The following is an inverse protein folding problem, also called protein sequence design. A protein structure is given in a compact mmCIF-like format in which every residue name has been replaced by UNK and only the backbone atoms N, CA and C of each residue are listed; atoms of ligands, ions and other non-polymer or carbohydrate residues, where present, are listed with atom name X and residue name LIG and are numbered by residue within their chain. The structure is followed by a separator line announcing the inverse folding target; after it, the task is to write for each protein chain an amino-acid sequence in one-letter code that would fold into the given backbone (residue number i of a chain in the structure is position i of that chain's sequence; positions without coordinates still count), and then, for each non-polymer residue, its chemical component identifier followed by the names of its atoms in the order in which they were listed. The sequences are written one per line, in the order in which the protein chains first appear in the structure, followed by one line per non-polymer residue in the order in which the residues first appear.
data_IF_093811443020
#
_entry.id   IF_093811443020
#
_cell.length_a   1.000
_cell.length_b   1.000
_cell.length_c   1.000
_cell.angle_alpha   90.00
_cell.angle_beta   90.00
_cell.angle_gamma   90.00
#
_symmetry.space_group_name_H-M   'P 1'
#
loop_
_entity.id
_entity.type
_entity.pdbx_description
1 polymer ?
#
# COMPACT_ATOMS: atom_id res chain seq x y z
N UNK A 1 6.94 6.57 29.40
CA UNK A 1 6.40 7.60 28.72
C UNK A 1 6.75 6.98 26.88
N UNK A 2 5.48 6.07 26.93
CA UNK A 2 5.71 5.67 25.26
C UNK A 2 5.64 6.37 24.37
N UNK A 3 7.02 6.90 23.38
CA UNK A 3 7.17 7.83 22.25
C UNK A 3 5.84 7.04 21.25
N UNK A 4 4.75 7.70 21.14
CA UNK A 4 3.94 7.28 19.94
C UNK A 4 4.40 8.00 18.90
N UNK A 5 4.76 6.74 17.51
CA UNK A 5 5.70 7.42 16.56
C UNK A 5 4.46 8.18 16.23
N UNK A 6 5.40 8.84 14.74
CA UNK A 6 4.49 10.05 13.92
C UNK A 6 3.30 8.97 13.49
N UNK A 7 3.55 7.86 13.35
CA UNK A 7 2.02 7.10 12.91
C UNK A 7 0.96 6.74 13.77
N UNK A 8 1.25 6.84 14.97
CA UNK A 8 0.58 6.81 16.15
C UNK A 8 -0.03 8.34 15.92
N UNK A 9 0.23 9.58 16.01
CA UNK A 9 -0.21 10.77 15.95
C UNK A 9 -0.60 10.96 14.53
N UNK A 10 -1.96 9.52 14.59
CA UNK A 10 -2.69 10.17 13.37
C UNK A 10 -4.31 10.89 14.21
N UNK A 11 -3.78 11.95 14.76
CA UNK A 11 -4.29 13.00 15.12
C UNK A 11 -4.92 13.47 13.55
N UNK A 12 -6.26 13.37 13.79
CA UNK A 12 -7.47 13.68 12.56
C UNK A 12 -7.27 14.84 11.85
N UNK A 13 -6.84 13.92 10.45
CA UNK A 13 -7.40 14.85 9.36
C UNK A 13 -8.86 14.82 9.41
N UNK A 14 -9.43 15.60 10.05
CA UNK A 14 -10.64 15.95 9.98
C UNK A 14 -11.97 16.00 8.66
N UNK A 15 -10.95 15.66 7.33
CA UNK A 15 -11.76 15.35 6.21
C UNK A 15 -12.38 14.06 6.35
N UNK A 16 -14.15 14.37 5.86
CA UNK A 16 -14.53 13.02 5.88
C UNK A 16 -13.94 12.05 4.79
N UNK A 17 -13.23 12.23 3.71
CA UNK A 17 -12.57 11.58 2.91
C UNK A 17 -11.06 10.39 3.49
N UNK A 18 -10.39 11.54 4.26
CA UNK A 18 -9.54 10.96 4.44
C UNK A 18 -10.12 10.05 5.84
N UNK A 19 -10.81 9.84 6.34
CA UNK A 19 -11.59 9.03 7.59
C UNK A 19 -12.87 8.29 7.07
N UNK A 20 -12.96 7.97 5.70
CA UNK A 20 -13.13 6.94 4.48
C UNK A 20 -11.88 6.29 4.61
N UNK A 21 -11.15 6.92 4.18
CA UNK A 21 -10.04 6.06 3.78
C UNK A 21 -9.45 4.92 4.18
N UNK A 22 -9.40 5.99 5.55
CA UNK A 22 -9.08 4.77 7.26
C UNK A 22 -9.33 3.91 7.27
N UNK A 23 -10.78 4.28 7.13
CA UNK A 23 -11.71 3.50 7.64
C UNK A 23 -11.97 1.72 6.79
N UNK A 24 -11.76 2.18 5.39
CA UNK A 24 -11.91 1.10 4.36
C UNK A 24 -10.48 0.70 3.97
N UNK A 25 -9.23 1.44 4.41
CA UNK A 25 -8.32 0.52 4.93
C UNK A 25 -7.81 -0.47 6.18
N UNK A 26 -8.89 -0.02 6.92
CA UNK A 26 -8.33 -0.75 8.43
C UNK A 26 -9.39 -2.53 8.24
N UNK A 27 -10.37 -2.59 7.16
CA UNK A 27 -10.91 -3.58 7.49
C UNK A 27 -11.46 -4.22 8.05
N UNK A 28 -11.85 -3.22 9.59
CA UNK A 28 -12.44 -4.26 10.66
C UNK A 28 -13.90 -3.97 10.90
N UNK A 29 -14.52 -3.13 10.02
CA UNK A 29 -15.89 -3.16 9.84
C UNK A 29 -16.50 -3.81 9.28
N UNK A 30 -17.21 -4.62 9.26
CA UNK A 30 -18.27 -5.38 7.93
C UNK A 30 -19.57 -4.66 6.98
N UNK A 31 -19.07 -3.24 7.38
CA UNK A 31 -20.21 -2.59 6.82
C UNK A 31 -19.85 -2.49 5.44
N UNK A 32 -21.01 -3.02 4.40
CA UNK A 32 -20.36 -3.12 2.88
C UNK A 32 -19.92 -2.13 2.23
N UNK A 33 -20.09 -0.73 2.65
CA UNK A 33 -19.77 0.27 2.28
C UNK A 33 -18.11 0.47 2.60
N UNK A 34 -17.34 0.05 3.07
CA UNK A 34 -15.90 0.14 3.69
C UNK A 34 -15.67 -1.26 3.96
N UNK A 35 -15.46 -2.18 3.12
CA UNK A 35 -14.57 -3.08 2.68
C UNK A 35 -14.22 -2.74 1.07
N UNK A 36 -13.39 -3.34 1.31
CA UNK A 36 -11.93 -3.05 0.47
C UNK A 36 -12.34 -3.29 -0.96
N UNK A 37 -13.42 -3.64 -1.54
CA UNK A 37 -13.91 -4.18 -2.87
C UNK A 37 -14.21 -2.77 -3.12
N UNK A 38 -13.98 -2.10 -4.63
CA UNK A 38 -15.14 -0.91 -5.04
C UNK A 38 -15.97 -0.99 -5.17
N UNK A 39 -17.13 -0.04 -4.38
CA UNK A 39 -18.54 -0.34 -5.14
C UNK A 39 -19.13 0.80 -5.74
N UNK A 40 -19.62 0.57 -7.01
CA UNK A 40 -19.79 1.51 -8.66
C UNK A 40 -21.35 1.53 -8.11
N UNK A 41 -21.90 2.55 -8.58
CA UNK A 41 -23.47 2.71 -8.57
C UNK A 41 -23.52 3.52 -10.24
N UNK A 42 -24.63 3.41 -10.90
CA UNK A 42 -24.74 3.75 -12.36
C UNK A 42 -24.78 5.74 -12.00
N UNK A 43 -24.32 6.07 -12.91
CA UNK A 43 -24.95 7.51 -12.39
C UNK A 43 -23.82 8.66 -11.36
N UNK A 44 -22.83 7.45 -10.81
CA UNK A 44 -22.11 8.28 -9.67
C UNK A 44 -21.17 9.45 -10.11
N UNK A 45 -20.50 9.26 -11.27
CA UNK A 45 -20.03 10.65 -11.37
C UNK A 45 -20.42 11.85 -11.88
N UNK A 46 -21.79 11.48 -12.69
CA UNK A 46 -22.70 12.94 -12.88
C UNK A 46 -23.46 13.49 -11.54
N UNK A 47 -23.48 11.87 -10.59
CA UNK A 47 -24.00 12.55 -9.38
C UNK A 47 -22.76 13.73 -8.51
N UNK A 48 -21.67 13.45 -8.28
CA UNK A 48 -20.35 14.25 -7.73
C UNK A 48 -20.23 14.79 -8.67
N UNK A 49 -20.69 15.32 -10.14
CA UNK A 49 -20.21 16.19 -10.63
C UNK A 49 -21.04 17.67 -10.14
N UNK A 50 -22.57 17.03 -9.92
CA UNK A 50 -23.59 18.04 -9.82
C UNK A 50 -23.33 18.55 -8.52
N UNK A 51 -22.65 17.31 -6.93
CA UNK A 51 -22.92 17.92 -5.92
C UNK A 51 -21.81 18.86 -5.14
N UNK A 52 -20.55 18.53 -6.65
CA UNK A 52 -19.19 19.74 -6.66
C UNK A 52 -19.24 20.81 -6.79
N UNK A 53 -20.36 21.09 -8.16
CA UNK A 53 -20.56 22.09 -8.62
C UNK A 53 -21.86 23.08 -7.24
N UNK A 54 -22.48 22.42 -6.56
CA UNK A 54 -23.10 22.73 -5.55
C UNK A 54 -22.55 23.00 -4.50
N UNK A 55 -21.64 22.56 -4.07
CA UNK A 55 -20.70 22.69 -3.56
C UNK A 55 -19.70 24.19 -3.08
N UNK A 56 -18.95 24.40 -4.57
CA UNK A 56 -19.00 25.69 -5.31
C UNK A 56 -20.36 26.75 -5.10
N UNK A 57 -21.37 26.88 -6.05
CA UNK A 57 -22.29 27.42 -5.93
C UNK A 57 -22.66 28.13 -4.36
N UNK A 58 -22.57 27.52 -3.23
CA UNK A 58 -22.66 27.37 -1.50
C UNK A 58 -21.36 28.56 -1.55
N UNK A 59 -20.37 27.90 -1.63
CA UNK A 59 -18.98 28.57 -1.41
C UNK A 59 -19.47 30.03 -2.02
N UNK A 60 -19.24 30.22 -3.48
CA UNK A 60 -19.56 31.29 -3.98
C UNK A 60 -20.39 32.09 -3.26
N UNK A 61 -21.72 31.77 -3.16
CA UNK A 61 -22.75 32.64 -2.03
C UNK A 61 -22.56 33.05 -1.10
N UNK A 62 -22.08 31.92 -0.17
CA UNK A 62 -21.32 32.16 1.19
C UNK A 62 -19.99 33.66 1.13
N UNK A 63 -19.30 33.48 -0.02
CA UNK A 63 -18.31 34.94 0.01
C UNK A 63 -19.19 36.39 -0.37
N UNK A 64 -20.18 35.95 -0.66
CA UNK A 64 -21.11 37.51 -1.29
C UNK A 64 -21.67 37.36 -0.47
N UNK A 65 -22.52 36.97 0.27
CA UNK A 65 -24.00 37.43 1.62
C UNK A 65 -23.58 36.97 2.58
N UNK A 66 -22.13 36.09 3.13
CA UNK A 66 -21.99 35.83 5.32
C UNK A 66 -22.91 35.26 5.00
N UNK A 67 -24.09 34.71 4.50
CA UNK A 67 -24.85 34.18 5.23
C UNK A 67 -24.80 32.42 5.66
N UNK A 68 -24.44 31.95 6.88
CA UNK A 68 -24.66 31.01 7.64
C UNK A 68 -24.83 29.74 7.45
N UNK A 69 -25.77 29.98 6.71
CA UNK A 69 -26.88 28.76 6.22
C UNK A 69 -25.91 28.19 4.86
N UNK A 70 -25.97 29.07 4.10
CA UNK A 70 -24.74 28.74 2.57
C UNK A 70 -23.47 28.09 3.40
N UNK A 71 -22.68 28.49 4.49
CA UNK A 71 -21.96 27.62 5.28
C UNK A 71 -21.86 26.32 5.83
N UNK A 72 -23.25 26.23 6.11
CA UNK A 72 -23.36 24.77 6.96
C UNK A 72 -24.26 24.41 5.48
N UNK A 73 -24.49 24.71 4.52
CA UNK A 73 -25.13 23.64 3.69
C UNK A 73 -23.49 22.83 2.90
N UNK A 74 -22.51 23.78 2.46
CA UNK A 74 -21.68 23.68 1.44
C UNK A 74 -20.65 22.73 2.98
N UNK A 75 -20.81 23.25 4.06
CA UNK A 75 -20.05 21.89 5.14
C UNK A 75 -20.65 20.72 4.80
N UNK A 76 -21.63 20.85 5.03
CA UNK A 76 -22.93 19.11 4.90
C UNK A 76 -22.21 18.45 3.22
N UNK A 77 -22.12 18.98 2.30
CA UNK A 77 -22.31 18.84 1.03
C UNK A 77 -20.88 18.25 1.17
N UNK A 78 -19.43 18.91 1.43
CA UNK A 78 -18.21 18.31 1.54
C UNK A 78 -17.96 17.01 2.05
N UNK A 79 -18.68 17.18 3.20
CA UNK A 79 -19.01 15.76 4.40
C UNK A 79 -19.64 14.20 3.34
N UNK A 80 -20.65 14.43 2.60
CA UNK A 80 -21.05 13.79 2.13
C UNK A 80 -20.22 13.35 0.43
N UNK A 81 -19.63 14.49 0.19
CA UNK A 81 -18.81 14.34 -0.99
C UNK A 81 -17.59 13.53 -1.03
N UNK A 82 -16.82 13.83 0.39
CA UNK A 82 -15.68 13.36 0.89
C UNK A 82 -15.89 11.92 0.95
N UNK A 83 -17.05 11.02 1.45
CA UNK A 83 -17.43 9.86 1.75
C UNK A 83 -17.72 9.16 -0.17
N UNK A 84 -18.46 9.84 -0.96
CA UNK A 84 -18.82 9.47 -2.08
C UNK A 84 -17.65 9.20 -3.08
N UNK A 85 -16.55 9.94 -3.03
CA UNK A 85 -15.34 9.98 -4.03
C UNK A 85 -14.54 8.44 -3.33
N UNK A 86 -14.59 8.15 -2.21
CA UNK A 86 -13.58 7.29 -1.70
C UNK A 86 -14.43 5.69 -2.06
N UNK A 87 -15.48 6.01 -1.97
CA UNK A 87 -16.36 4.65 -1.94
C UNK A 87 -15.99 3.55 -3.89
N UNK A 88 -15.99 4.57 -4.49
CA UNK A 88 -15.94 3.43 -5.39
C UNK A 88 -14.38 3.56 -6.07
N UNK A 89 -13.47 3.67 -4.99
CA UNK A 89 -11.91 3.73 -5.45
C UNK A 89 -11.76 2.07 -5.00
N UNK A 90 -11.10 1.42 -5.29
CA UNK A 90 -10.19 -0.25 -5.39
C UNK A 90 -9.60 -0.06 -3.89
N UNK A 91 -9.30 -0.94 -3.59
CA UNK A 91 -7.90 -1.06 -2.08
C UNK A 91 -6.84 -0.83 -3.03
N UNK A 92 -6.49 -1.70 -3.93
CA UNK A 92 -5.19 -1.37 -5.28
C UNK A 92 -5.04 -0.25 -5.43
N UNK A 93 -5.60 0.69 -5.62
CA UNK A 93 -5.47 2.25 -5.85
C UNK A 93 -5.13 2.78 -4.66
N UNK A 94 -5.71 2.54 -3.49
CA UNK A 94 -5.89 3.17 -2.02
C UNK A 94 -4.58 3.95 -1.44
N UNK A 95 -3.36 3.55 -1.70
CA UNK A 95 -2.29 4.16 -1.68
C UNK A 95 -1.76 5.62 -2.23
N UNK A 96 -2.32 5.63 -3.83
CA UNK A 96 -2.11 6.94 -4.88
C UNK A 96 -3.52 7.74 -4.12
N UNK A 97 -4.31 7.08 -3.82
CA UNK A 97 -5.72 8.13 -3.09
C UNK A 97 -4.88 8.98 -2.02
N UNK A 98 -4.64 8.38 -0.69
CA UNK A 98 -4.42 8.60 0.22
C UNK A 98 -3.13 9.70 -0.14
N UNK A 99 -1.59 10.00 -0.91
CA UNK A 99 -1.49 10.21 -0.92
C UNK A 99 -1.64 11.73 -2.24
N UNK A 100 -2.69 11.65 -2.76
CA UNK A 100 -3.53 12.56 -3.08
C UNK A 100 -4.17 13.35 -2.18
N UNK A 101 -4.60 13.07 -1.25
CA UNK A 101 -5.93 13.50 0.09
C UNK A 101 -4.76 14.25 0.82
N UNK A 102 -3.73 13.89 0.79
CA UNK A 102 -2.26 14.56 1.90
C UNK A 102 -1.91 15.65 1.31
N UNK A 103 -2.15 15.22 -0.60
CA UNK A 103 -1.84 16.38 -1.33
C UNK A 103 -2.61 17.87 -1.25
N UNK A 104 -4.38 17.61 -1.11
CA UNK A 104 -5.42 18.26 -1.36
C UNK A 104 -5.26 19.16 0.69
N UNK A 105 -4.79 18.50 1.31
CA UNK A 105 -4.81 18.61 2.57
C UNK A 105 -3.68 20.04 2.64
N UNK A 106 -2.63 19.65 2.06
CA UNK A 106 -1.64 20.47 1.96
C UNK A 106 -2.05 21.60 1.42
N UNK A 107 -2.57 21.52 0.04
CA UNK A 107 -3.08 23.14 -0.42
C UNK A 107 -4.24 23.83 0.37
N UNK A 108 -4.72 23.28 0.87
CA UNK A 108 -6.14 23.64 2.00
C UNK A 108 -5.04 24.48 3.47
N UNK A 109 -4.25 23.93 3.77
CA UNK A 109 -3.10 24.60 4.60
C UNK A 109 -2.52 25.83 4.27
N UNK A 110 -1.92 25.58 2.90
CA UNK A 110 -1.24 27.01 2.13
C UNK A 110 -2.23 28.08 2.11
N UNK A 111 -3.73 27.55 1.88
CA UNK A 111 -4.84 28.49 1.42
C UNK A 111 -5.68 29.54 2.64
N UNK A 112 -5.35 28.52 4.05
CA UNK A 112 -5.58 29.02 4.99
C UNK A 112 -4.09 30.05 5.53
N UNK A 113 -3.37 29.31 5.43
CA UNK A 113 -1.51 30.29 5.24
C UNK A 113 -1.76 31.66 4.59
N UNK A 114 -2.67 32.05 3.56
CA UNK A 114 -2.76 33.22 2.83
C UNK A 114 -3.62 34.64 3.71
N UNK A 115 -4.83 33.45 4.13
CA UNK A 115 -6.00 34.05 4.72
C UNK A 115 -5.10 34.80 6.15
N UNK A 116 -4.33 33.83 6.93
CA UNK A 116 -3.55 34.38 8.46
C UNK A 116 -2.42 35.12 8.04
N UNK A 117 -2.17 35.39 7.05
CA UNK A 117 -0.72 35.92 6.49
C UNK A 117 0.34 35.30 7.50
N UNK A 118 0.57 33.80 7.62
CA UNK A 118 1.26 33.04 8.08
C UNK A 118 1.95 32.89 6.88
N UNK A 119 3.31 32.33 6.82
CA UNK A 119 4.49 32.29 5.90
C UNK A 119 4.58 30.97 5.61
N UNK A 120 5.03 30.83 7.54
CA UNK A 120 5.46 29.02 7.27
C UNK A 120 4.07 28.17 7.06
N UNK A 121 2.96 28.37 6.87
CA UNK A 121 1.61 28.13 6.82
C UNK A 121 1.61 28.03 5.35
N UNK A 122 1.99 28.74 4.67
CA UNK A 122 1.67 28.80 3.13
C UNK A 122 3.16 27.91 2.62
N UNK A 123 4.56 27.96 3.00
CA UNK A 123 5.68 27.74 2.86
C UNK A 123 5.21 25.91 2.83
N UNK A 124 5.00 25.09 4.07
CA UNK A 124 4.89 23.95 4.34
C UNK A 124 3.66 23.21 4.10
N UNK A 125 2.65 24.29 3.43
CA UNK A 125 1.22 23.63 2.68
C UNK A 125 2.02 23.36 1.35
N UNK A 126 2.22 24.49 0.90
CA UNK A 126 2.55 24.13 -0.45
C UNK A 126 3.74 23.26 -0.80
N UNK A 127 4.57 22.66 0.16
CA UNK A 127 5.44 21.97 0.07
C UNK A 127 4.90 19.97 0.25
N UNK A 128 3.91 20.28 1.10
CA UNK A 128 2.74 18.72 1.20
C UNK A 128 1.94 19.00 0.13
N UNK A 129 1.19 19.79 -0.45
CA UNK A 129 0.41 19.65 -1.24
C UNK A 129 1.21 19.30 -3.06
N UNK A 130 2.76 19.64 -3.37
CA UNK A 130 3.44 19.83 -4.43
C UNK A 130 3.77 17.88 -3.87
N UNK A 131 4.47 17.83 -3.28
CA UNK A 131 4.74 16.48 -3.22
C UNK A 131 3.69 15.36 -3.16
N UNK A 132 2.80 15.83 -2.14
CA UNK A 132 1.76 14.33 -2.43
C UNK A 132 1.13 14.28 -3.89
N UNK A 133 0.85 15.19 -4.48
CA UNK A 133 1.01 15.61 -6.04
C UNK A 133 1.87 14.56 -7.21
N UNK A 134 3.01 15.15 -6.45
CA UNK A 134 4.24 14.18 -7.70
C UNK A 134 4.24 12.52 -7.30
N UNK A 135 3.70 12.83 -5.75
CA UNK A 135 4.01 11.09 -5.80
C UNK A 135 3.02 10.12 -6.17
N UNK A 136 1.52 10.80 -6.16
CA UNK A 136 0.55 9.95 -6.71
C UNK A 136 0.46 9.89 -8.18
N UNK A 137 1.11 11.11 -9.36
CA UNK A 137 1.41 10.55 -9.86
C UNK A 137 2.65 9.71 -10.77
N UNK A 138 3.47 9.73 -9.71
CA UNK A 138 4.69 8.59 -9.71
C UNK A 138 4.50 7.05 -8.99
N UNK A 139 3.72 7.20 -8.64
CA UNK A 139 2.53 5.63 -7.98
C UNK A 139 1.88 5.06 -9.36
N UNK A 140 1.50 6.51 -9.71
CA UNK A 140 0.28 5.97 -11.11
C UNK A 140 0.99 5.17 -11.88
N UNK A 141 2.02 6.04 -12.62
CA UNK A 141 3.28 5.68 -13.48
C UNK A 141 3.51 3.76 -13.28
N UNK A 142 4.22 3.90 -12.23
CA UNK A 142 4.73 2.67 -11.51
C UNK A 142 3.58 1.66 -11.67
N UNK A 143 2.18 2.18 -11.23
CA UNK A 143 1.02 0.44 -11.18
C UNK A 143 0.75 0.36 -13.18
N UNK A 144 1.21 1.52 -13.51
CA UNK A 144 1.08 1.42 -14.94
C UNK A 144 -0.44 1.86 -15.01
N UNK A 145 -1.42 2.30 -14.30
CA UNK A 145 -2.45 3.82 -14.33
C UNK A 145 -2.69 4.46 -14.71
N UNK A 146 -3.70 4.88 -15.14
CA UNK A 146 -4.16 6.63 -15.31
C UNK A 146 -4.34 7.03 -14.13
N UNK A 147 -3.31 7.96 -14.12
CA UNK A 147 -4.15 8.90 -12.80
C UNK A 147 -5.10 9.75 -12.71
N UNK A 148 -6.03 9.77 -13.88
CA UNK A 148 -7.54 10.44 -13.47
C UNK A 148 -7.95 9.00 -13.44
N UNK A 149 -8.14 8.07 -14.14
CA UNK A 149 -8.72 6.52 -13.58
C UNK A 149 -8.85 6.54 -11.94
N UNK A 150 -7.75 6.82 -11.88
CA UNK A 150 -7.55 6.30 -10.13
C UNK A 150 -8.33 7.43 -9.14
N UNK A 151 -8.39 8.93 -9.36
CA UNK A 151 -8.74 9.51 -8.89
C UNK A 151 -10.36 9.47 -8.62
N UNK A 152 -10.52 9.44 -10.24
CA UNK A 152 -11.93 9.74 -10.51
C UNK A 152 -12.64 8.40 -9.96
N UNK A 153 -11.80 6.77 -9.70
CA UNK A 153 -12.46 6.08 -9.34
C UNK A 153 -13.45 5.40 -10.70
N UNK A 154 -13.81 4.07 -10.80
CA UNK A 154 -14.41 3.37 -11.91
C UNK A 154 -14.23 3.59 -12.85
N UNK A 155 -13.38 3.93 -13.56
CA UNK A 155 -12.89 4.32 -15.42
C UNK A 155 -12.08 3.15 -15.57
N UNK A 156 -12.06 1.78 -15.17
CA UNK A 156 -11.04 1.29 -15.19
C UNK A 156 -11.68 -0.42 -15.61
N UNK A 157 -12.42 -0.39 -16.94
CA UNK A 157 -12.74 -1.85 -16.98
C UNK A 157 -14.04 -2.37 -16.19
N UNK A 158 -14.62 -2.89 -16.68
CA UNK A 158 -15.33 -4.15 -16.17
C UNK A 158 -14.87 -4.94 -15.51
N UNK A 159 -14.37 -4.26 -14.14
CA UNK A 159 -14.15 -5.53 -13.13
C UNK A 159 -15.17 -6.13 -13.05
N UNK A 160 -15.08 -7.37 -13.82
CA UNK A 160 -16.04 -7.99 -13.48
C UNK A 160 -15.94 -8.46 -11.98
N UNK A 161 -17.40 -8.28 -11.35
CA UNK A 161 -17.37 -8.49 -9.94
C UNK A 161 -16.81 -10.54 -10.16
N UNK A 162 -15.89 -10.34 -10.38
CA UNK A 162 -14.56 -11.15 -9.29
C UNK A 162 -15.53 -11.79 -8.28
N UNK A 163 -16.60 -12.05 -8.40
CA UNK A 163 -16.90 -12.76 -6.94
C UNK A 163 -16.11 -13.07 -5.93
N UNK A 164 -15.85 -12.49 -4.88
CA UNK A 164 -15.65 -12.86 -3.58
C UNK A 164 -15.45 -14.30 -3.51
N UNK A 165 -14.67 -14.92 -4.73
CA UNK A 165 -14.62 -16.79 -5.29
C UNK A 165 -14.83 -16.98 -3.60
N UNK A 166 -15.65 -18.04 -3.33
CA UNK A 166 -15.57 -19.04 -2.40
C UNK A 166 -14.30 -19.42 -2.53
N UNK A 167 -13.76 -18.86 -0.61
CA UNK A 167 -12.12 -19.37 -0.45
C UNK A 167 -12.12 -21.05 -0.61
N UNK A 168 -11.62 -21.77 -1.58
CA UNK A 168 -11.31 -23.00 -2.08
C UNK A 168 -10.45 -23.37 -0.82
N UNK A 169 -10.46 -24.11 0.11
CA UNK A 169 -9.51 -24.44 0.73
C UNK A 169 -8.74 -25.03 0.38
N UNK A 170 -7.62 -24.31 -0.56
CA UNK A 170 -6.70 -24.97 -1.35
C UNK A 170 -5.56 -24.88 0.09
N UNK A 171 -4.84 -26.39 -0.04
CA UNK A 171 -4.17 -26.61 0.86
C UNK A 171 -2.24 -26.09 0.47
N UNK A 172 -2.20 -25.32 1.81
CA UNK A 172 -0.75 -24.64 1.92
C UNK A 172 0.36 -25.28 2.48
N UNK A 173 1.17 -25.52 2.00
CA UNK A 173 2.25 -26.03 2.83
C UNK A 173 3.26 -25.14 3.86
N UNK A 174 2.73 -25.27 4.88
CA UNK A 174 2.90 -24.50 6.13
C UNK A 174 4.41 -25.09 6.85
N UNK A 175 4.97 -24.16 6.93
CA UNK A 175 6.62 -24.38 7.42
C UNK A 175 7.17 -23.80 9.19
N UNK A 176 8.35 -24.04 9.45
CA UNK A 176 8.67 -23.06 10.73
C UNK A 176 9.67 -22.23 10.17
N UNK A 177 9.86 -21.64 11.45
CA UNK A 177 10.99 -20.89 11.33
C UNK A 177 12.16 -21.46 11.03
N UNK A 178 12.69 -22.27 11.75
CA UNK A 178 13.62 -23.51 11.47
C UNK A 178 13.74 -23.70 10.28
N UNK A 179 12.73 -24.36 9.53
CA UNK A 179 12.73 -24.59 8.08
C UNK A 179 13.23 -24.12 7.15
N UNK A 180 12.77 -22.41 7.68
CA UNK A 180 12.64 -21.31 6.69
C UNK A 180 14.81 -21.21 6.68
N UNK A 181 14.88 -21.10 7.75
CA UNK A 181 16.64 -20.59 8.41
C UNK A 181 17.10 -21.53 7.69
N UNK A 182 16.73 -23.12 7.94
CA UNK A 182 17.83 -24.60 7.61
C UNK A 182 17.71 -23.83 5.42
N UNK A 183 16.83 -23.54 4.78
CA UNK A 183 16.84 -23.90 3.51
C UNK A 183 17.53 -22.56 2.97
N UNK A 184 17.67 -21.39 3.57
CA UNK A 184 18.38 -20.14 3.36
C UNK A 184 19.33 -20.07 3.95
N UNK A 185 20.03 -20.86 4.93
CA UNK A 185 21.34 -21.15 5.27
C UNK A 185 22.20 -22.05 3.98
N UNK A 186 21.63 -22.90 3.61
CA UNK A 186 22.03 -23.79 2.40
C UNK A 186 22.23 -23.15 1.09
N UNK A 187 21.21 -21.91 0.75
CA UNK A 187 21.14 -20.96 -0.32
C UNK A 187 22.53 -20.09 -0.73
N UNK A 188 22.59 -20.53 -2.30
CA UNK A 188 23.77 -19.61 -2.75
C UNK A 188 23.41 -18.03 -3.12
N UNK A 189 22.14 -18.10 -3.27
CA UNK A 189 20.87 -16.44 -3.51
C UNK A 189 20.05 -16.35 -2.91
N UNK A 190 19.83 -15.60 -1.74
CA UNK A 190 18.46 -15.08 -1.41
C UNK A 190 18.21 -14.18 -1.52
N UNK A 191 17.12 -13.64 -2.16
CA UNK A 191 16.53 -12.31 -2.08
C UNK A 191 15.24 -12.17 -1.30
N UNK A 192 15.36 -10.98 -0.94
CA UNK A 192 14.44 -10.93 0.75
C UNK A 192 13.49 -9.77 -0.38
N UNK A 193 12.49 -10.29 -0.38
CA UNK A 193 11.09 -8.76 -0.44
C UNK A 193 10.37 -8.38 0.58
N UNK A 194 10.96 -7.09 0.99
CA UNK A 194 10.21 -6.62 2.17
C UNK A 194 8.77 -6.10 1.65
N UNK A 195 7.68 -6.32 2.52
CA UNK A 195 5.97 -5.48 2.20
C UNK A 195 6.20 -4.99 3.19
N UNK A 196 4.48 -4.28 3.40
CA UNK A 196 3.85 -3.34 4.15
C UNK A 196 4.06 -3.95 5.50
N UNK A 197 3.64 -5.25 5.59
CA UNK A 197 3.55 -6.24 6.56
C UNK A 197 5.08 -6.03 7.71
N UNK A 198 6.28 -6.16 7.10
CA UNK A 198 7.63 -5.86 7.24
C UNK A 198 7.31 -4.36 8.02
N UNK A 199 7.14 -3.64 7.50
CA UNK A 199 7.10 -1.94 8.15
C UNK A 199 5.74 -2.00 9.43
N UNK A 200 4.79 -2.74 9.60
CA UNK A 200 3.99 -2.54 10.47
C UNK A 200 4.67 -3.37 11.80
N UNK A 201 5.15 -4.59 11.24
CA UNK A 201 5.89 -5.31 12.51
C UNK A 201 6.88 -4.74 12.66
N UNK A 202 8.01 -3.88 12.71
CA UNK A 202 8.77 -3.18 12.79
C UNK A 202 10.26 -4.02 12.51
N UNK A 203 10.41 -4.97 11.82
CA UNK A 203 11.11 -6.17 11.35
C UNK A 203 12.61 -5.69 10.61
N UNK A 204 12.71 -4.44 10.59
CA UNK A 204 13.48 -3.98 9.51
C UNK A 204 15.12 -4.41 10.09
N UNK A 205 15.37 -3.96 11.34
CA UNK A 205 16.69 -4.66 12.51
C UNK A 205 16.61 -5.67 11.99
N UNK A 206 15.05 -6.59 12.89
CA UNK A 206 15.55 -8.23 12.45
C UNK A 206 16.29 -8.79 11.03
N UNK A 207 15.48 -8.22 9.94
CA UNK A 207 15.83 -8.55 8.58
C UNK A 207 17.81 -8.30 8.65
N UNK A 208 17.65 -6.92 8.75
CA UNK A 208 19.23 -6.91 8.48
C UNK A 208 19.95 -7.82 9.30
N UNK A 209 19.72 -8.18 10.48
CA UNK A 209 20.20 -9.12 11.32
C UNK A 209 20.54 -10.86 10.81
N UNK A 210 19.42 -10.95 9.84
CA UNK A 210 19.15 -11.90 9.40
C UNK A 210 20.51 -12.46 8.40
N UNK A 211 20.44 -11.25 7.06
CA UNK A 211 21.20 -10.79 6.35
C UNK A 211 22.60 -10.91 6.33
N UNK A 212 22.73 -10.37 7.83
CA UNK A 212 24.16 -10.41 8.22
C UNK A 212 24.51 -11.49 8.46
N UNK A 213 23.64 -12.12 9.27
CA UNK A 213 24.32 -14.06 9.21
C UNK A 213 24.22 -14.78 8.12
N UNK A 214 23.36 -14.32 7.37
CA UNK A 214 23.28 -15.13 6.26
C UNK A 214 24.72 -14.94 5.45
N UNK A 215 25.19 -13.97 4.82
CA UNK A 215 26.60 -13.45 4.61
C UNK A 215 27.59 -13.75 5.28
N UNK A 216 27.62 -13.90 6.51
CA UNK A 216 28.38 -14.44 7.32
C UNK A 216 29.02 -15.99 7.09
N UNK A 217 28.05 -17.03 6.52
CA UNK A 217 28.07 -18.26 5.83
C UNK A 217 28.25 -18.60 4.46
N UNK A 218 28.45 -17.28 3.82
CA UNK A 218 28.75 -17.14 2.40
C UNK A 218 27.54 -16.83 1.46
N UNK A 219 26.37 -16.97 2.32
CA UNK A 219 24.79 -16.70 0.92
C UNK A 219 25.12 -14.92 0.58
N UNK A 220 24.76 -14.50 -0.63
CA UNK A 220 25.18 -13.21 -1.18
C UNK A 220 23.12 -13.18 -0.82
N UNK A 221 22.93 -12.21 -0.33
CA UNK A 221 21.75 -11.14 -0.17
C UNK A 221 21.36 -10.44 -0.66
N UNK A 222 20.18 -9.91 -1.57
CA UNK A 222 20.03 -8.99 -2.05
C UNK A 222 18.49 -8.52 -1.32
N UNK A 223 18.00 -7.35 -1.74
CA UNK A 223 16.80 -6.39 -1.48
C UNK A 223 15.47 -6.26 -2.74
N UNK A 224 14.89 -6.79 -2.90
CA UNK A 224 14.18 -6.32 -4.03
C UNK A 224 12.82 -5.58 -3.26
N UNK A 225 12.58 -4.50 -3.83
CA UNK A 225 11.63 -3.19 -3.39
C UNK A 225 11.12 -3.18 -4.97
N UNK A 226 9.78 -3.14 -4.66
CA UNK A 226 8.67 -2.58 -5.40
C UNK A 226 8.29 -1.11 -4.96
N UNK A 227 8.27 -0.03 -6.28
CA UNK A 227 7.93 1.35 -6.22
C UNK A 227 6.86 1.24 -5.33
N UNK A 228 5.67 0.67 -5.38
CA UNK A 228 4.35 0.75 -4.43
C UNK A 228 4.57 0.38 -3.05
N UNK A 229 5.54 -0.81 -2.85
CA UNK A 229 5.28 -1.62 -1.81
C UNK A 229 5.62 -0.86 -0.40
N UNK A 230 4.29 -0.71 0.08
CA UNK A 230 4.29 0.47 1.55
C UNK A 230 3.12 1.26 1.46
N UNK A 231 2.83 2.26 2.08
CA UNK A 231 1.98 3.47 1.58
C UNK A 231 2.41 3.91 1.08
N UNK A 232 3.81 4.52 1.05
CA UNK A 232 4.45 5.88 -0.12
C UNK A 232 5.64 5.45 -0.75
N UNK A 233 5.81 5.57 -2.31
CA UNK A 233 6.46 5.40 -3.04
C UNK A 233 8.08 5.34 -1.70
N UNK A 234 8.90 4.36 -2.25
CA UNK A 234 10.86 4.57 -1.48
C UNK A 234 10.22 3.90 0.19
N UNK A 235 8.93 4.06 0.62
CA UNK A 235 8.77 2.98 1.90
C UNK A 235 9.97 2.49 2.59
N UNK A 236 9.49 1.36 1.43
CA UNK A 236 11.12 0.02 2.16
C UNK A 236 11.70 0.48 1.79
N UNK A 237 12.58 1.38 0.64
CA UNK A 237 13.98 2.18 0.72
C UNK A 237 14.32 2.78 2.16
N UNK A 238 13.14 3.58 2.42
CA UNK A 238 13.71 4.49 3.89
C UNK A 238 14.17 3.33 5.52
N UNK A 239 13.04 2.10 5.33
CA UNK A 239 13.07 1.55 6.63
C UNK A 239 14.42 0.91 6.42
N UNK A 240 14.80 0.33 5.15
CA UNK A 240 16.05 -0.51 4.86
C UNK A 240 17.32 0.50 5.07
N UNK A 241 17.42 2.16 5.03
CA UNK A 241 18.18 2.82 5.28
C UNK A 241 18.45 3.19 6.59
N UNK A 242 17.01 3.02 7.54
CA UNK A 242 16.63 3.16 8.78
C UNK A 242 17.55 2.31 9.24
N UNK A 243 17.44 1.03 8.91
CA UNK A 243 18.05 -0.80 9.55
C UNK A 243 19.45 -0.32 9.06
N UNK A 244 19.94 0.93 8.46
CA UNK A 244 21.44 0.98 7.86
C UNK A 244 22.06 -0.40 6.79
N UNK A 245 21.14 -0.84 6.07
CA UNK A 245 21.06 -1.95 4.77
C UNK A 245 22.31 -1.21 4.31
N UNK A 246 23.40 -1.69 3.43
CA UNK A 246 24.08 -1.29 2.43
C UNK A 246 23.25 -1.06 1.28
N UNK A 247 23.39 0.23 0.93
CA UNK A 247 22.39 0.40 -0.58
C UNK A 247 22.97 -0.38 -2.02
N UNK A 248 24.21 -1.26 -1.78
CA UNK A 248 24.81 -2.02 -2.99
C UNK A 248 23.64 -3.73 -3.04
N UNK A 249 23.12 -3.88 -1.96
CA UNK A 249 22.23 -4.67 -2.01
C UNK A 249 20.65 -4.53 -2.15
N UNK A 250 20.33 -3.49 -2.00
CA UNK A 250 19.34 -2.94 -2.18
C UNK A 250 19.17 -2.52 -3.79
N UNK A 251 18.31 -3.79 -4.36
CA UNK A 251 17.98 -3.10 -5.99
C UNK A 251 16.20 -2.85 -6.52
N UNK A 252 16.29 -2.10 -7.42
CA UNK A 252 14.35 -1.80 -7.84
C UNK A 252 13.98 -3.33 -8.93
N UNK A 253 13.21 -2.87 -8.63
CA UNK A 253 11.97 -4.12 -9.31
C UNK A 253 12.63 -4.47 -11.18
N UNK A 254 13.19 -3.09 -11.18
CA UNK A 254 13.60 -3.66 -12.78
C UNK A 254 14.60 -4.02 -13.50
N UNK A 255 15.86 -3.99 -12.43
CA UNK A 255 17.04 -5.11 -12.34
C UNK A 255 17.09 -5.75 -11.18
N UNK A 256 16.24 -6.31 -10.79
CA UNK A 256 16.07 -7.54 -9.66
C UNK A 256 15.33 -8.38 -10.41
N UNK A 257 14.48 -8.17 -10.96
CA UNK A 257 13.46 -8.81 -12.03
C UNK A 257 14.43 -10.28 -12.83
N UNK A 258 15.17 -9.91 -13.34
CA UNK A 258 16.01 -10.70 -14.58
C UNK A 258 16.55 -12.01 -13.66
N UNK A 259 17.10 -11.97 -12.13
CA UNK A 259 17.46 -12.52 -11.38
C UNK A 259 17.02 -13.65 -10.58
N UNK A 260 15.71 -13.40 -10.18
CA UNK A 260 14.48 -14.37 -9.71
C UNK A 260 14.31 -15.96 -10.07
N UNK A 261 14.98 -16.04 -11.51
CA UNK A 261 14.99 -16.86 -11.68
C UNK A 261 16.08 -17.72 -11.22
N UNK A 262 17.23 -17.07 -10.95
CA UNK A 262 18.45 -17.85 -11.07
C UNK A 262 18.50 -18.03 -9.20
N UNK A 263 17.66 -17.30 -8.27
CA UNK A 263 17.96 -17.42 -7.01
C UNK A 263 17.23 -18.25 -6.19
N UNK A 264 18.10 -18.79 -5.28
CA UNK A 264 17.86 -20.59 -5.14
C UNK A 264 16.48 -20.31 -3.70
N UNK A 265 16.25 -18.93 -3.18
CA UNK A 265 15.47 -19.18 -2.22
C UNK A 265 14.56 -17.28 -2.84
N UNK A 266 13.33 -17.04 -3.07
CA UNK A 266 12.68 -15.76 -2.44
C UNK A 266 12.24 -15.55 -1.09
N UNK A 267 12.40 -14.55 -0.28
CA UNK A 267 11.63 -14.46 1.06
C UNK A 267 10.56 -13.07 0.89
N UNK A 268 9.45 -13.69 0.85
CA UNK A 268 8.19 -12.43 0.87
C UNK A 268 8.06 -12.13 2.07
N UNK A 269 8.39 -10.83 2.70
CA UNK A 269 8.01 -10.70 4.28
C UNK A 269 6.81 -9.53 4.39
N UNK A 270 5.40 -9.77 4.25
CA UNK A 270 4.34 -8.74 4.94
C UNK A 270 4.17 -8.02 3.16
N UNK A 271 4.78 -8.72 2.20
CA UNK A 271 4.08 -8.89 0.34
C UNK A 271 3.07 -8.92 0.24
N UNK A 272 2.36 -8.98 -0.27
CA UNK A 272 0.87 -9.90 -1.09
C UNK A 272 0.52 -9.38 -2.78
N UNK A 273 -0.25 -7.94 -3.01
CA UNK A 273 -0.40 -7.92 -4.16
C UNK A 273 1.25 -7.79 -5.40
N UNK A 274 1.91 -6.85 -4.75
CA UNK A 274 3.00 -6.38 -5.71
C UNK A 274 4.06 -7.76 -6.15
N UNK A 275 3.77 -9.16 -5.74
CA UNK A 275 4.47 -10.50 -5.78
C UNK A 275 3.17 -11.42 -6.49
N UNK A 276 1.91 -10.70 -6.91
CA UNK A 276 0.79 -11.84 -7.23
C UNK A 276 0.62 -12.27 -8.54
N UNK A 277 0.92 -13.29 -9.46
CA UNK A 277 0.92 -13.46 -10.81
C UNK A 277 -0.26 -13.28 -11.50
N UNK A 278 -1.21 -12.71 -10.62
CA UNK A 278 -2.90 -12.36 -11.03
C UNK A 278 -2.36 -11.13 -11.89
N UNK A 279 -1.49 -10.76 -11.85
CA UNK A 279 -1.07 -8.73 -12.80
C UNK A 279 -1.25 -9.39 -13.69
N UNK A 280 -0.80 -10.74 -14.56
CA UNK A 280 -0.62 -11.01 -15.52
C UNK A 280 -1.76 -12.12 -16.69
N UNK A 281 -3.28 -12.14 -15.77
CA UNK A 281 -4.08 -12.51 -15.84
C UNK A 281 -5.39 -11.45 -16.25
N UNK A 282 -5.55 -11.02 -17.49
CA UNK A 282 -6.27 -10.37 -18.13
C UNK A 282 -8.06 -10.61 -17.73
N UNK A 283 -8.49 -9.16 -16.87
CA UNK A 283 -9.40 -9.29 -16.20
C UNK A 283 -9.32 -9.36 -14.66
N UNK A 284 -8.37 -9.44 -14.36
CA UNK A 284 -7.99 -9.05 -12.78
C UNK A 284 -7.84 -7.96 -12.68
N UNK A 285 -7.64 -8.03 -11.12
CA UNK A 285 -8.38 -6.11 -10.95
C UNK A 285 -6.99 -5.38 -10.52
N UNK A 286 -5.86 -6.21 -10.99
CA UNK A 286 -4.37 -6.05 -10.91
C UNK A 286 -3.00 -5.96 -11.82
N UNK A 287 -4.47 -6.43 -12.86
CA UNK A 287 -4.03 -6.80 -14.57
C UNK A 287 -2.98 -5.20 -14.92
N UNK A 288 -1.87 -5.75 -15.52
CA UNK A 288 -0.70 -4.73 -15.88
C UNK A 288 -0.38 -4.24 -14.93
N UNK A 289 -0.19 -4.28 -13.75
CA UNK A 289 0.85 -4.19 -13.13
C UNK A 289 2.04 -4.87 -12.86
N UNK A 290 3.22 -4.22 -13.14
CA UNK A 290 4.37 -4.35 -12.90
C UNK A 290 4.18 -4.78 -11.51
N UNK A 291 4.54 -6.36 -11.39
CA UNK A 291 5.38 -7.19 -9.79
C UNK A 291 6.40 -7.50 -9.66
N UNK A 292 7.03 -7.80 -8.54
CA UNK A 292 8.11 -8.73 -8.57
C UNK A 292 8.04 -10.16 -8.60
N UNK A 293 8.68 -10.58 -9.78
CA UNK A 293 8.69 -12.27 -10.17
C UNK A 293 9.01 -13.23 -9.59
N UNK A 294 8.77 -13.07 -8.21
CA UNK A 294 9.26 -14.08 -7.33
C UNK A 294 8.82 -15.39 -7.13
N UNK A 295 7.63 -15.66 -8.16
CA UNK A 295 7.73 -16.90 -8.61
C UNK A 295 7.95 -18.04 -9.47
N UNK A 296 9.46 -17.42 -9.64
CA UNK A 296 10.63 -17.67 -10.99
C UNK A 296 12.10 -18.21 -10.11
N UNK A 297 11.71 -18.31 -8.63
CA UNK A 297 12.85 -18.58 -7.46
C UNK A 297 12.73 -20.15 -7.42
N UNK A 298 13.53 -20.84 -7.21
CA UNK A 298 13.43 -22.11 -6.73
C UNK A 298 12.64 -22.33 -5.59
N UNK A 299 12.75 -21.87 -4.84
CA UNK A 299 12.00 -21.72 -3.61
C UNK A 299 11.11 -20.42 -2.93
N UNK A 300 10.24 -20.43 -2.35
CA UNK A 300 9.58 -19.30 -2.20
C UNK A 300 9.33 -19.51 -0.53
N UNK A 301 9.83 -18.39 0.32
CA UNK A 301 9.31 -19.02 1.61
C UNK A 301 8.72 -17.46 1.99
N UNK A 302 6.92 -17.29 2.31
CA UNK A 302 6.50 -16.38 2.42
C UNK A 302 6.10 -16.52 4.02
N UNK A 303 6.00 -15.22 4.52
CA UNK A 303 5.28 -14.72 6.03
C UNK A 303 4.45 -13.46 6.14
N UNK A 304 3.48 -14.47 6.06
CA UNK A 304 2.16 -14.04 6.53
C UNK A 304 1.53 -14.20 8.14
N UNK A 305 0.52 -13.02 8.74
CA UNK A 305 -0.33 -13.00 9.69
C UNK A 305 -1.15 -14.02 9.40
N UNK A 306 -1.99 -14.53 7.97
CA UNK A 306 -3.13 -15.50 8.04
C UNK A 306 -3.15 -14.81 6.54
N UNK A 307 -4.06 -15.91 6.12
CA UNK A 307 -4.24 -16.04 4.69
C UNK A 307 -5.51 -14.72 4.11
N UNK A 308 -5.57 -14.22 4.95
CA UNK A 308 -6.53 -12.95 4.68
C UNK A 308 -6.07 -12.36 3.21
N UNK A 309 -6.96 -11.96 2.16
CA UNK A 309 -6.73 -11.33 1.01
C UNK A 309 -5.72 -9.68 1.07
N UNK A 310 -4.58 -9.73 0.16
CA UNK A 310 -4.17 -7.85 0.59
C UNK A 310 -5.33 -6.98 0.10
N UNK A 311 -4.95 -5.92 -0.64
CA UNK A 311 -5.71 -4.71 -0.21
C UNK A 311 -6.53 -4.35 -1.34
N UNK A 312 -5.96 -4.93 -2.64
CA UNK A 312 -6.70 -5.78 -3.73
C UNK A 312 -7.88 -6.46 -3.41
N UNK A 313 -8.07 -7.60 -2.51
CA UNK A 313 -9.03 -8.35 -1.78
C UNK A 313 -8.93 -9.26 -3.08
N UNK A 314 -8.02 -10.08 -3.80
CA UNK A 314 -7.76 -10.75 -4.14
C UNK A 314 -6.79 -11.79 -3.71
N UNK A 315 -7.08 -13.18 -4.23
CA UNK A 315 -5.99 -14.15 -3.50
C UNK A 315 -5.13 -14.03 -4.81
N UNK A 316 -3.83 -14.74 -3.82
CA UNK A 316 -2.60 -14.83 -4.39
C UNK A 316 -2.27 -16.52 -4.76
N UNK A 317 -1.79 -17.11 -6.34
CA UNK A 317 -1.68 -18.14 -6.54
C UNK A 317 -0.36 -18.61 -6.26
N UNK A 318 0.78 -17.39 -5.77
CA UNK A 318 1.83 -17.62 -5.27
C UNK A 318 1.89 -18.48 -4.05
N UNK A 319 1.12 -18.45 -3.20
CA UNK A 319 1.05 -18.81 -2.05
C UNK A 319 0.62 -20.60 -1.73
N UNK A 320 0.20 -20.87 -3.38
CA UNK A 320 -0.36 -22.31 -3.32
C UNK A 320 0.26 -22.94 -4.07
N UNK A 321 1.42 -22.40 -4.70
CA UNK A 321 2.53 -23.03 -5.43
C UNK A 321 3.49 -24.25 -4.57
N UNK A 322 3.79 -25.29 -5.58
CA UNK A 322 4.24 -26.50 -4.72
C UNK A 322 5.34 -26.17 -3.97
N UNK A 323 6.50 -25.22 -4.61
CA UNK A 323 7.53 -24.50 -3.89
C UNK A 323 7.56 -23.49 -3.07
N UNK A 324 6.72 -23.27 -2.87
CA UNK A 324 5.98 -21.75 -1.77
C UNK A 324 5.59 -22.59 -0.32
N UNK A 325 6.38 -22.25 0.89
CA UNK A 325 5.91 -22.63 2.39
C UNK A 325 5.84 -21.02 2.91
N UNK A 326 4.64 -21.23 3.56
CA UNK A 326 4.18 -19.96 4.41
C UNK A 326 4.77 -20.37 5.72
N UNK A 327 4.95 -19.81 6.14
CA UNK A 327 5.15 -19.51 7.40
C UNK A 327 4.48 -17.91 8.61
N UNK A 328 3.95 -19.15 9.29
CA UNK A 328 2.84 -18.18 9.33
C UNK A 328 3.36 -17.46 10.96
N UNK A 329 3.14 -16.04 11.12
CA UNK A 329 3.25 -15.03 12.72
C UNK A 329 3.45 -13.92 11.93
N UNK A 330 3.89 -13.14 13.05
CA UNK A 330 4.33 -11.65 13.07
C UNK A 330 5.81 -11.49 12.09
N UNK A 331 5.88 -10.65 11.78
CA UNK A 331 6.78 -10.68 10.99
C UNK A 331 8.17 -10.67 11.51
N UNK A 332 8.01 -9.29 12.54
CA UNK A 332 9.50 -9.31 13.82
C UNK A 332 9.55 -10.81 14.13
N UNK A 333 8.75 -11.38 15.20
CA UNK A 333 9.00 -12.67 15.74
C UNK A 333 9.88 -13.69 14.78
N UNK A 334 8.84 -13.68 13.30
CA UNK A 334 9.48 -14.93 13.11
C UNK A 334 10.63 -14.92 12.59
N UNK A 335 10.92 -13.62 12.22
CA UNK A 335 12.36 -13.59 11.49
C UNK A 335 13.28 -13.38 12.61
N UNK A 336 13.08 -12.88 13.54
CA UNK A 336 14.18 -13.25 15.09
C UNK A 336 14.34 -14.60 15.28
N UNK A 337 13.10 -15.52 15.30
CA UNK A 337 12.88 -16.48 15.55
C UNK A 337 14.27 -17.40 14.52
N UNK A 338 14.17 -17.40 12.95
CA UNK A 338 15.00 -17.35 11.93
C UNK A 338 16.42 -16.76 12.16
N UNK A 339 16.90 -15.96 12.26
CA UNK A 339 17.93 -15.34 12.85
C UNK A 339 18.73 -16.25 13.93
N UNK A 340 18.09 -16.95 15.16
CA UNK A 340 18.02 -17.77 16.30
C UNK A 340 18.95 -18.94 15.39
N UNK A 341 17.88 -19.59 14.48
CA UNK A 341 17.70 -20.42 14.20
C UNK A 341 19.21 -20.68 12.53
N UNK A 342 19.41 -19.77 12.18
CA UNK A 342 20.36 -19.30 11.04
C UNK A 342 21.77 -20.04 11.99
N UNK A 343 22.23 -20.10 13.17
CA UNK A 343 23.60 -20.20 14.00
C UNK A 343 24.30 -21.60 13.80
#
# INVERSE_FOLDING_TARGET
FKQKTAYEIKECDWSSDVCSSDLKLSGKYKFRLFQGAPVVFAGQHPLNLVLGLATLGLGLLYTFTQDPAAFYGMLALSFVMGVLIIIPIGGADMPVVVSMLNSYSGWAAAGIGFSLNNSMLIIAGSLVGSSGAILSYIMCKAMNRSFFNVILGGFGGEAGTAAAGAQQQRNVKSGSADDAAFIMGNAETVIIVPGYGLAVARAQHAVKELAAKLTEKGVTVKYAIHPVAGRMPGHMNVLLAEAEVPYDQVFEMEDINSEFGQADVAIILGANDVVNPAAHVKGSAIYGMPILEAYKAKTIIVNKRSMAAGYAGLDNELFYMDKTMMVFGDAKKVVEDMVKAVD
#
